data_IF_641509578311
#
_entry.id   IF_641509578311
#
_cell.length_a   1.000
_cell.length_b   1.000
_cell.length_c   1.000
_cell.angle_alpha   90.00
_cell.angle_beta   90.00
_cell.angle_gamma   90.00
#
_symmetry.space_group_name_H-M   'P 1'
#
loop_
_entity.id
_entity.type
_entity.pdbx_description
1 polymer ?
#
# COMPACT_ATOMS: atom_id res chain seq x y z
N UNK A 1 -1.83 4.10 6.74
CA UNK A 1 -2.58 3.20 5.33
C UNK A 1 -1.78 4.02 3.72
N UNK A 2 -1.25 2.87 3.43
CA UNK A 2 -0.84 3.07 1.57
C UNK A 2 -1.61 2.69 0.58
N UNK A 3 -1.75 3.57 -0.64
CA UNK A 3 -2.63 3.18 -1.63
C UNK A 3 -1.65 2.91 -3.09
N UNK A 4 -2.41 1.84 -3.63
CA UNK A 4 -1.55 1.44 -4.57
C UNK A 4 -2.48 1.00 -5.91
N UNK A 5 -1.98 1.49 -7.31
CA UNK A 5 -2.70 0.64 -8.39
C UNK A 5 -2.25 -0.21 -8.84
N UNK A 6 -1.32 -1.25 -8.13
CA UNK A 6 -0.09 -2.47 -8.79
C UNK A 6 -0.46 -3.41 -7.57
N UNK A 7 -0.96 -4.29 -6.90
CA UNK A 7 -1.03 -4.92 -5.87
C UNK A 7 -0.09 -6.18 -6.03
N UNK A 8 0.57 -6.47 -7.14
CA UNK A 8 1.38 -7.04 -7.46
C UNK A 8 2.94 -6.84 -6.86
N UNK A 9 3.28 -5.61 -7.07
CA UNK A 9 4.40 -4.98 -6.25
C UNK A 9 4.57 -4.95 -4.72
N UNK A 10 3.53 -4.98 -3.94
CA UNK A 10 3.05 -5.01 -2.15
C UNK A 10 4.07 -5.89 -1.63
N UNK A 11 4.10 -7.26 -2.60
CA UNK A 11 4.99 -8.34 -1.48
C UNK A 11 6.61 -8.00 -1.75
N UNK A 12 7.14 -7.12 -2.36
CA UNK A 12 8.45 -6.28 -2.77
C UNK A 12 8.33 -4.70 -2.08
N UNK A 13 7.34 -4.63 -0.96
CA UNK A 13 7.91 -3.58 -0.39
C UNK A 13 8.93 -3.63 0.57
N UNK A 14 8.97 -1.96 0.60
CA UNK A 14 10.42 -2.22 1.68
C UNK A 14 10.84 -0.38 2.25
N UNK A 15 9.29 0.13 1.87
CA UNK A 15 9.28 1.26 2.75
C UNK A 15 8.40 2.08 2.47
N UNK A 16 8.01 3.03 3.23
CA UNK A 16 7.03 3.69 3.12
C UNK A 16 7.22 5.96 3.07
N UNK A 17 6.86 5.91 1.82
CA UNK A 17 7.60 7.59 2.24
C UNK A 17 6.12 8.77 2.76
N UNK A 18 6.52 9.65 3.47
CA UNK A 18 5.59 10.36 3.81
C UNK A 18 6.44 12.07 3.68
N UNK A 19 5.69 12.87 3.52
CA UNK A 19 5.87 14.33 3.17
C UNK A 19 6.34 14.77 4.44
N UNK A 20 7.61 15.50 4.59
CA UNK A 20 8.07 15.97 5.70
C UNK A 20 7.07 17.09 6.31
N UNK A 21 6.63 18.05 5.30
CA UNK A 21 5.83 19.49 5.57
C UNK A 21 4.00 19.02 5.75
N UNK A 22 3.71 17.58 5.32
CA UNK A 22 2.22 17.40 5.42
C UNK A 22 2.07 16.80 6.44
N UNK A 23 0.59 17.82 7.28
CA UNK A 23 0.25 16.68 8.49
C UNK A 23 -0.65 15.69 7.97
N UNK A 24 -0.58 14.77 9.06
CA UNK A 24 -1.03 13.52 9.20
C UNK A 24 -1.98 13.49 10.34
N UNK A 25 -3.17 12.18 10.17
CA UNK A 25 -3.94 12.33 11.61
C UNK A 25 -3.82 10.61 11.67
N UNK A 26 -4.08 10.15 13.19
CA UNK A 26 -4.51 9.19 13.68
C UNK A 26 -5.82 8.44 13.36
N UNK A 27 -6.51 8.19 12.66
CA UNK A 27 -7.90 8.47 12.88
C UNK A 27 -8.21 6.37 13.53
N UNK A 28 -8.96 6.38 14.25
CA UNK A 28 -9.34 5.15 15.38
C UNK A 28 -10.54 5.04 14.51
N UNK A 29 -11.34 4.07 13.81
CA UNK A 29 -12.20 3.51 12.66
C UNK A 29 -12.56 2.19 12.98
N UNK A 30 -13.14 1.54 11.82
CA UNK A 30 -13.28 0.01 11.69
C UNK A 30 -13.15 -0.34 10.41
N UNK A 31 -12.62 -1.89 10.14
CA UNK A 31 -12.14 -2.27 8.89
C UNK A 31 -13.41 -2.83 8.35
N UNK A 32 -14.19 -1.96 7.04
CA UNK A 32 -15.53 -2.29 6.53
C UNK A 32 -15.50 -4.08 6.23
N UNK A 33 -14.39 -4.47 5.96
CA UNK A 33 -14.42 -6.20 5.52
C UNK A 33 -14.95 -7.20 6.65
N UNK A 34 -14.08 -6.50 7.71
CA UNK A 34 -14.00 -7.28 9.09
C UNK A 34 -14.62 -7.20 10.18
N UNK A 35 -14.68 -6.01 9.88
CA UNK A 35 -15.85 -5.39 11.60
C UNK A 35 -14.78 -5.07 12.68
N UNK A 36 -13.91 -5.70 12.17
CA UNK A 36 -12.51 -5.19 13.58
C UNK A 36 -12.84 -3.69 13.48
N UNK A 37 -11.74 -3.40 14.90
CA UNK A 37 -11.60 -1.87 15.23
C UNK A 37 -10.03 -1.50 14.38
N UNK A 38 -9.92 -1.10 13.77
CA UNK A 38 -8.46 -0.33 13.68
C UNK A 38 -7.89 0.99 13.30
N UNK A 39 -6.87 1.60 13.94
CA UNK A 39 -6.30 2.86 13.63
C UNK A 39 -5.45 3.24 12.56
N UNK A 40 -5.99 3.56 11.81
CA UNK A 40 -5.26 4.45 10.27
C UNK A 40 -4.24 5.55 10.46
N UNK A 41 -3.24 5.64 9.83
CA UNK A 41 -2.68 6.96 9.28
C UNK A 41 -2.67 7.28 7.60
N UNK A 42 -3.15 8.67 7.67
CA UNK A 42 -2.97 9.13 6.73
C UNK A 42 -2.96 10.49 6.28
N UNK A 43 -3.04 11.26 5.45
CA UNK A 43 -2.36 12.79 5.05
C UNK A 43 -3.66 13.40 5.68
N UNK A 44 -4.28 14.50 6.53
CA UNK A 44 -5.32 15.35 6.81
C UNK A 44 -5.77 15.45 5.84
N UNK A 45 -4.97 16.40 4.38
CA UNK A 45 -5.95 16.92 3.42
C UNK A 45 -6.83 15.85 2.80
N UNK A 46 -6.40 14.31 2.90
CA UNK A 46 -7.29 13.69 2.57
C UNK A 46 -8.33 12.91 3.19
N UNK A 47 -8.51 13.86 4.13
CA UNK A 47 -9.64 12.73 5.25
C UNK A 47 -10.51 12.71 4.86
N UNK A 48 -11.12 13.45 4.00
CA UNK A 48 -12.79 13.60 3.23
C UNK A 48 -12.55 12.43 2.51
N UNK A 49 -11.82 12.33 1.36
CA UNK A 49 -11.74 11.48 0.60
C UNK A 49 -12.35 10.11 0.97
N UNK A 50 -11.73 9.99 2.19
CA UNK A 50 -12.02 8.33 2.83
C UNK A 50 -13.05 8.06 4.11
N UNK A 51 -13.49 9.28 5.15
CA UNK A 51 -14.03 9.32 5.70
C UNK A 51 -15.19 10.47 5.43
N UNK A 52 -16.64 10.16 5.80
CA UNK A 52 -17.15 10.48 5.93
C UNK A 52 -17.43 12.43 7.16
N UNK A 53 -18.03 13.32 7.04
CA UNK A 53 -18.03 14.10 8.08
C UNK A 53 -19.14 13.67 8.98
N UNK A 54 -20.32 13.46 8.35
CA UNK A 54 -21.71 12.96 8.68
C UNK A 54 -21.15 11.36 10.20
N UNK A 55 -20.51 10.97 9.94
CA UNK A 55 -19.78 9.70 11.02
C UNK A 55 -18.78 9.66 11.73
N UNK A 56 -18.34 11.58 11.25
CA UNK A 56 -17.08 11.48 12.51
C UNK A 56 -17.81 11.65 14.09
N UNK A 57 -18.00 10.41 14.51
CA UNK A 57 -18.53 9.94 15.76
C UNK A 57 -17.89 8.21 16.29
N UNK A 58 -17.58 8.28 17.09
CA UNK A 58 -17.11 7.12 17.45
C UNK A 58 -18.53 6.50 18.46
N UNK A 59 -18.63 4.79 17.72
CA UNK A 59 -20.00 4.03 18.63
C UNK A 59 -18.64 2.72 18.68
N UNK A 60 -19.19 2.19 19.92
CA UNK A 60 -18.29 0.56 20.29
C UNK A 60 -18.66 -0.32 19.14
N UNK A 61 -19.36 -0.10 18.37
CA UNK A 61 -20.33 -1.56 17.74
C UNK A 61 -20.63 -0.87 16.21
N UNK A 62 -20.05 -1.41 15.24
CA UNK A 62 -19.85 -1.71 14.03
C UNK A 62 -20.06 -3.28 13.32
N UNK A 63 -21.42 -3.17 12.52
CA UNK A 63 -21.41 -4.30 11.50
C UNK A 63 -20.65 -4.30 10.31
N UNK A 64 -19.82 -5.16 9.44
CA UNK A 64 -19.03 -5.16 8.78
C UNK A 64 -19.95 -5.34 7.31
N UNK A 65 -19.38 -4.37 6.46
CA UNK A 65 -20.57 -3.91 5.45
C UNK A 65 -21.27 -2.76 5.47
N UNK A 66 -21.55 -2.27 6.58
CA UNK A 66 -22.46 -0.97 7.04
C UNK A 66 -21.49 0.09 6.32
N UNK A 67 -22.47 0.72 5.94
CA UNK A 67 -22.03 2.15 4.94
C UNK A 67 -21.60 3.22 6.18
N UNK A 68 -22.07 3.29 7.05
CA UNK A 68 -22.80 3.88 7.99
C UNK A 68 -20.62 4.07 8.76
N UNK A 69 -19.69 4.07 8.41
CA UNK A 69 -18.13 3.80 8.82
C UNK A 69 -18.10 5.16 9.72
N UNK A 70 -18.19 4.83 11.08
CA UNK A 70 -17.72 5.82 12.74
C UNK A 70 -15.96 5.75 12.15
N UNK A 71 -15.67 7.26 12.95
CA UNK A 71 -14.46 7.59 12.70
C UNK A 71 -14.38 8.65 13.78
N UNK A 72 -13.33 8.65 14.12
CA UNK A 72 -12.71 9.98 14.90
C UNK A 72 -11.18 9.75 14.98
N UNK A 73 -10.42 11.60 14.97
CA UNK A 73 -9.20 11.57 14.89
C UNK A 73 -9.00 11.58 16.66
N UNK A 74 -7.64 10.70 16.63
CA UNK A 74 -6.90 9.81 17.94
C UNK A 74 -5.97 10.84 18.33
N UNK A 75 -4.60 11.39 16.86
CA UNK A 75 -3.91 11.67 17.19
C UNK A 75 -3.29 12.35 16.00
N UNK A 76 -2.44 13.74 15.88
CA UNK A 76 -2.13 14.26 14.50
C UNK A 76 -0.42 13.93 15.01
N UNK A 77 -0.11 14.23 13.76
CA UNK A 77 1.78 14.39 13.09
C UNK A 77 1.92 15.23 12.15
N UNK A 78 3.52 15.84 12.54
CA UNK A 78 3.65 15.73 11.09
C UNK A 78 4.56 14.56 10.40
N UNK A 79 4.94 15.22 9.14
CA UNK A 79 5.51 13.93 8.51
C UNK A 79 7.10 13.73 9.28
N UNK A 80 7.61 14.75 9.51
CA UNK A 80 8.77 14.64 10.11
C UNK A 80 8.89 13.98 11.56
N UNK A 81 7.58 13.73 12.18
CA UNK A 81 7.49 12.74 13.37
C UNK A 81 6.76 11.08 12.67
N UNK A 82 7.01 10.94 11.53
CA UNK A 82 6.67 9.84 11.57
C UNK A 82 8.30 8.99 11.11
N UNK A 83 9.03 10.06 10.51
CA UNK A 83 10.40 9.10 10.05
C UNK A 83 10.86 8.71 11.06
N UNK A 84 10.86 7.06 10.36
CA UNK A 84 11.92 6.09 11.09
C UNK A 84 11.02 4.89 12.08
N UNK A 85 9.56 5.29 11.73
CA UNK A 85 8.39 4.42 12.33
C UNK A 85 8.86 3.11 11.52
N UNK A 86 8.67 2.04 12.42
CA UNK A 86 9.21 0.55 11.74
C UNK A 86 7.85 0.30 11.67
N UNK A 87 7.16 -0.98 10.66
CA UNK A 87 6.20 -1.47 10.38
C UNK A 87 6.54 -3.06 10.20
N UNK A 88 5.51 -3.79 10.04
CA UNK A 88 5.60 -5.41 9.96
C UNK A 88 5.48 -5.46 8.32
N UNK A 89 6.18 -5.91 8.10
CA UNK A 89 6.02 -6.58 6.16
C UNK A 89 4.80 -7.13 6.24
N UNK A 90 4.29 -6.84 4.95
CA UNK A 90 2.92 -7.29 4.55
C UNK A 90 2.69 -8.34 4.28
N UNK A 91 3.69 -9.32 3.48
CA UNK A 91 3.58 -10.43 2.98
C UNK A 91 4.91 -10.55 3.36
N UNK A 92 5.48 -11.50 4.14
CA UNK A 92 6.45 -11.93 4.48
C UNK A 92 7.31 -13.27 4.11
N UNK A 93 7.80 -13.32 2.77
CA UNK A 93 7.91 -14.48 1.83
C UNK A 93 8.89 -14.41 2.16
N UNK A 94 9.89 -13.42 1.52
CA UNK A 94 11.30 -13.57 1.35
C UNK A 94 12.21 -11.92 2.57
N UNK A 95 13.08 -12.24 2.74
CA UNK A 95 13.83 -10.82 3.01
C UNK A 95 14.53 -9.96 2.45
N UNK A 96 14.63 -8.85 2.59
CA UNK A 96 15.27 -7.53 1.51
C UNK A 96 16.60 -7.78 2.12
N UNK A 97 17.63 -7.40 0.95
CA UNK A 97 18.89 -7.26 0.83
C UNK A 97 19.73 -5.99 0.41
N UNK A 98 20.54 -5.71 1.02
CA UNK A 98 21.28 -4.23 0.83
C UNK A 98 21.22 -3.88 1.84
N UNK A 99 20.46 -3.56 2.58
CA UNK A 99 19.98 -2.23 3.63
C UNK A 99 18.78 -2.91 5.08
N UNK A 100 18.86 -1.37 5.46
CA UNK A 100 17.31 -2.07 6.22
C UNK A 100 15.74 -2.23 5.76
N UNK A 101 14.69 -2.05 5.98
CA UNK A 101 13.76 -2.19 5.15
C UNK A 101 12.52 -2.49 6.69
N UNK A 102 11.13 -1.87 6.13
CA UNK A 102 9.98 -1.59 6.90
C UNK A 102 9.69 -0.70 7.37
N UNK A 103 10.25 0.51 7.56
CA UNK A 103 10.45 2.10 7.80
C UNK A 103 9.79 3.05 6.95
N UNK A 104 9.61 4.26 7.43
CA UNK A 104 8.97 5.38 7.40
C UNK A 104 9.88 6.07 6.61
N UNK A 105 9.97 6.48 5.74
CA UNK A 105 11.31 7.40 5.60
C UNK A 105 10.60 8.97 4.26
N UNK A 106 11.27 10.32 5.11
CA UNK A 106 10.65 11.43 3.90
C UNK A 106 11.20 11.49 2.97
N UNK A 107 9.98 12.13 2.01
CA UNK A 107 9.67 12.27 0.85
C UNK A 107 9.32 13.64 0.05
N UNK A 108 10.11 14.36 -0.60
CA UNK A 108 9.58 15.82 -1.41
C UNK A 108 8.61 14.95 -2.53
N UNK A 109 8.58 13.93 -2.73
CA UNK A 109 7.70 13.15 -4.48
C UNK A 109 6.37 12.87 -3.73
N UNK A 110 6.03 13.01 -2.06
CA UNK A 110 5.03 13.12 -1.92
C UNK A 110 3.88 13.81 -1.88
N UNK A 111 2.84 13.73 -2.74
CA UNK A 111 1.62 14.41 -2.71
C UNK A 111 0.27 14.35 -2.01
N UNK A 112 -0.26 14.99 -1.99
CA UNK A 112 -1.64 15.05 -1.03
C UNK A 112 -3.09 15.61 -2.67
N UNK A 113 -2.34 15.22 -3.00
CA UNK A 113 -3.88 15.22 -4.68
C UNK A 113 -4.59 14.19 -4.81
N UNK A 114 -3.80 12.75 -4.56
CA UNK A 114 -5.05 11.84 -4.57
C UNK A 114 -4.48 10.70 -3.63
N UNK A 115 -4.83 9.37 -3.46
CA UNK A 115 -4.30 8.45 -2.10
C UNK A 115 -4.40 8.66 -1.32
N UNK A 116 -3.57 8.10 0.20
CA UNK A 116 -3.39 8.50 1.10
C UNK A 116 -2.62 9.18 1.88
N UNK A 117 -1.48 10.45 0.96
CA UNK A 117 -0.22 11.08 1.10
C UNK A 117 0.86 9.78 2.00
N UNK A 118 0.68 8.39 1.58
CA UNK A 118 1.74 7.64 2.45
C UNK A 118 1.92 6.71 1.08
N UNK A 119 3.38 7.09 0.34
CA UNK A 119 3.37 6.27 -0.83
C UNK A 119 3.70 4.47 -0.43
N UNK A 120 3.79 3.84 -0.79
CA UNK A 120 4.35 2.14 -0.97
C UNK A 120 5.32 2.32 -2.21
N UNK A 121 6.91 2.20 -1.40
CA UNK A 121 7.98 2.08 -2.06
C UNK A 121 8.80 0.76 -2.55
N UNK A 122 8.78 0.29 -3.74
CA UNK A 122 9.68 -1.45 -3.91
C UNK A 122 10.46 -0.80 -4.63
N UNK A 123 11.50 -0.50 -4.47
CA UNK A 123 12.60 -0.09 -4.99
C UNK A 123 13.46 -1.18 -6.20
N UNK A 124 12.80 -2.54 -6.47
CA UNK A 124 13.02 -3.63 -7.57
C UNK A 124 11.99 -3.42 -8.75
N UNK A 125 11.09 -2.44 -8.49
CA UNK A 125 10.10 -2.45 -9.73
C UNK A 125 10.14 -0.36 -10.01
N UNK A 126 10.12 0.46 -9.39
CA UNK A 126 10.51 1.87 -9.41
C UNK A 126 11.82 2.17 -9.23
N UNK A 127 11.95 3.14 -10.70
CA UNK A 127 13.32 3.84 -11.04
C UNK A 127 13.41 4.81 -9.48
N UNK A 128 12.15 6.12 -9.68
CA UNK A 128 12.00 6.42 -8.53
C UNK A 128 12.47 5.70 -6.61
N UNK A 129 11.67 5.07 -6.90
CA UNK A 129 11.61 4.25 -5.43
C UNK A 129 13.07 3.26 -5.22
N UNK A 130 13.83 3.02 -6.38
CA UNK A 130 15.22 2.63 -5.97
C UNK A 130 16.02 3.66 -5.29
N UNK A 131 16.20 4.88 -6.32
CA UNK A 131 17.04 6.22 -5.71
C UNK A 131 16.89 6.61 -4.69
N UNK A 132 15.24 6.70 -3.97
CA UNK A 132 15.14 7.16 -2.98
C UNK A 132 15.34 6.45 -1.51
N UNK A 133 14.97 5.00 -1.74
CA UNK A 133 15.41 4.15 -1.42
C UNK A 133 16.51 3.69 -0.66
N UNK A 134 17.53 3.89 -1.86
CA UNK A 134 18.91 3.65 -1.97
C UNK A 134 19.82 5.14 -0.59
N UNK A 135 19.14 6.42 -1.28
CA UNK A 135 19.60 7.23 -0.31
C UNK A 135 19.26 7.46 1.23
N UNK A 136 18.09 6.39 1.53
CA UNK A 136 17.79 6.19 2.72
C UNK A 136 18.49 4.86 3.40
N UNK A 137 19.41 4.36 2.49
CA UNK A 137 19.89 2.94 3.89
C UNK A 137 18.71 1.82 3.05
N UNK A 138 17.71 1.99 2.62
CA UNK A 138 17.01 0.57 2.40
C UNK A 138 17.42 -0.24 1.50
N UNK A 139 17.56 -1.23 1.94
CA UNK A 139 16.99 -2.69 1.16
C UNK A 139 16.32 -2.35 -0.22
N UNK A 140 16.34 -4.14 -1.03
CA UNK A 140 15.38 -4.20 -2.29
C UNK A 140 15.05 -5.83 -1.64
N UNK A 141 13.99 -5.84 -2.56
CA UNK A 141 12.95 -7.15 -2.38
C UNK A 141 12.82 -7.59 -3.66
N UNK A 142 13.19 -8.05 -4.99
CA UNK A 142 12.87 -8.40 -6.42
C UNK A 142 12.17 -10.13 -5.92
N UNK A 143 11.12 -9.79 -6.21
CA UNK A 143 10.28 -11.07 -6.10
C UNK A 143 9.79 -12.02 -7.30
N UNK A 144 10.32 -10.67 -8.74
CA UNK A 144 9.33 -11.32 -9.90
C UNK A 144 11.18 -11.61 -10.82
N UNK A 145 11.07 -12.66 -11.28
CA UNK A 145 12.16 -13.15 -12.28
C UNK A 145 11.67 -12.43 -13.87
N UNK A 146 12.60 -12.61 -14.31
CA UNK A 146 13.06 -12.02 -15.96
C UNK A 146 11.62 -12.19 -16.97
N UNK A 147 11.18 -13.83 -16.69
CA UNK A 147 10.12 -13.70 -17.39
C UNK A 147 8.79 -13.58 -16.55
N UNK A 148 8.73 -12.58 -16.08
CA UNK A 148 7.07 -11.65 -15.00
C UNK A 148 6.62 -12.85 -13.96
N UNK A 149 7.32 -13.59 -13.41
CA UNK A 149 6.81 -14.68 -12.77
C UNK A 149 7.39 -14.61 -11.53
N UNK A 150 6.57 -14.38 -10.24
CA UNK A 150 6.43 -14.77 -8.81
C UNK A 150 8.06 -15.55 -8.81
N UNK A 151 9.19 -15.44 -8.21
CA UNK A 151 10.29 -16.58 -7.84
C UNK A 151 9.62 -17.47 -6.98
N UNK A 152 10.58 -18.89 -6.35
CA UNK A 152 9.93 -19.62 -5.43
C UNK A 152 10.04 -19.10 -4.04
N UNK A 153 9.25 -19.57 -3.36
CA UNK A 153 8.55 -19.20 -1.92
C UNK A 153 7.95 -18.06 -1.93
N UNK A 154 7.22 -18.31 -2.91
CA UNK A 154 6.02 -16.97 -2.72
C UNK A 154 4.63 -17.74 -2.30
N UNK A 155 4.53 -18.29 -1.51
CA UNK A 155 3.16 -19.23 -1.65
C UNK A 155 2.60 -19.39 -2.39
N UNK A 156 0.82 -19.21 -2.30
CA UNK A 156 0.72 -19.88 -3.68
C UNK A 156 0.22 -18.78 -4.94
N UNK A 157 1.76 -17.84 -4.81
CA UNK A 157 1.78 -16.69 -5.79
C UNK A 157 3.26 -17.41 -6.72
N UNK A 158 4.13 -18.53 -6.20
CA UNK A 158 5.06 -18.93 -6.63
C UNK A 158 4.55 -19.10 -8.35
N UNK A 159 5.67 -19.03 -9.30
CA UNK A 159 5.60 -19.28 -10.48
C UNK A 159 5.10 -18.39 -11.78
N UNK A 160 3.59 -17.74 -10.68
CA UNK A 160 2.60 -16.84 -11.55
C UNK A 160 3.06 -15.94 -12.11
N UNK A 161 2.57 -15.71 -13.13
CA UNK A 161 2.92 -14.21 -14.36
C UNK A 161 2.10 -13.36 -13.46
N UNK A 162 3.05 -11.89 -12.84
CA UNK A 162 2.36 -11.24 -12.35
C UNK A 162 1.17 -9.90 -13.21
N UNK A 163 0.97 -10.10 -14.58
CA UNK A 163 0.35 -9.37 -15.78
C UNK A 163 0.11 -11.18 -16.86
N UNK A 164 -0.84 -10.35 -17.08
CA UNK A 164 -1.52 -11.43 -18.29
C UNK A 164 -0.79 -11.13 -20.05
N UNK A 165 0.99 -11.49 -19.80
CA UNK A 165 1.41 -11.33 -20.59
C UNK A 165 1.62 -12.02 -22.43
N UNK A 166 0.42 -13.12 -22.11
CA UNK A 166 0.62 -14.27 -23.33
C UNK A 166 -1.37 -13.77 -23.85
N UNK A 167 -2.01 -13.06 -23.24
CA UNK A 167 -3.37 -13.06 -23.34
C UNK A 167 -4.07 -14.52 -23.28
N UNK A 168 -3.52 -14.98 -22.29
CA UNK A 168 -4.82 -16.19 -21.94
C UNK A 168 -5.67 -15.92 -20.68
N UNK A 169 -6.93 -16.80 -22.06
CA UNK A 169 -8.30 -16.77 -21.59
C UNK A 169 -8.71 -17.11 -20.06
N UNK A 170 -7.64 -18.20 -19.03
CA UNK A 170 -8.19 -18.80 -18.07
C UNK A 170 -7.05 -17.68 -17.00
N UNK A 171 -6.37 -16.64 -17.29
CA UNK A 171 -5.32 -16.06 -16.64
C UNK A 171 -6.32 -15.85 -14.96
N UNK A 172 -5.80 -16.31 -14.08
CA UNK A 172 -6.11 -15.33 -12.50
C UNK A 172 -5.30 -14.33 -12.17
N UNK A 173 -6.22 -13.25 -11.70
CA UNK A 173 -5.17 -12.06 -11.54
C UNK A 173 -4.81 -11.78 -10.46
N UNK A 174 -3.17 -11.86 -10.44
CA UNK A 174 -2.23 -11.63 -9.48
C UNK A 174 -2.80 -10.58 -8.34
N UNK A 175 -3.20 -9.56 -9.23
CA UNK A 175 -3.74 -8.47 -7.84
C UNK A 175 -4.55 -8.69 -7.29
N UNK A 176 -5.32 -9.21 -8.22
CA UNK A 176 -7.62 -9.41 -7.03
C UNK A 176 -6.73 -10.89 -5.98
N UNK A 177 -6.06 -11.55 -6.17
CA UNK A 177 -6.04 -12.92 -5.42
C UNK A 177 -5.19 -11.86 -4.34
N UNK A 178 -4.29 -11.07 -4.64
CA UNK A 178 -3.63 -10.35 -3.29
C UNK A 178 -4.64 -9.36 -2.82
N UNK A 179 -5.48 -9.08 -3.17
CA UNK A 179 -6.38 -8.02 -2.42
C UNK A 179 -7.04 -8.99 -1.71
N UNK A 180 -7.98 -9.78 -2.74
CA UNK A 180 -8.26 -11.39 -1.54
C UNK A 180 -7.68 -11.42 -0.24
N UNK A 181 -6.49 -11.83 -0.66
CA UNK A 181 -6.17 -12.30 0.62
C UNK A 181 -5.41 -11.18 1.68
N UNK A 182 -5.02 -10.03 1.47
CA UNK A 182 -5.09 -8.89 2.20
C UNK A 182 -6.32 -8.32 2.62
N UNK A 183 -7.72 -8.21 2.34
CA UNK A 183 -9.02 -8.26 3.26
C UNK A 183 -9.30 -9.26 4.00
N UNK A 184 -9.26 -11.10 3.99
CA UNK A 184 -9.47 -11.52 4.59
C UNK A 184 -8.09 -11.74 5.79
N UNK A 185 -7.00 -11.28 5.58
CA UNK A 185 -6.22 -11.20 6.89
C UNK A 185 -6.11 -9.46 7.70
N UNK A 186 -7.22 -9.06 7.34
CA UNK A 186 -7.60 -7.61 7.94
C UNK A 186 -6.52 -6.32 7.58
N UNK A 187 -5.36 -6.53 6.43
CA UNK A 187 -4.43 -5.46 5.84
C UNK A 187 -4.94 -5.08 4.67
N UNK A 188 -6.16 -4.88 4.54
CA UNK A 188 -6.81 -3.93 3.45
C UNK A 188 -8.09 -3.07 3.85
N UNK A 189 -8.12 -1.33 3.72
CA UNK A 189 -9.02 -0.72 4.52
C UNK A 189 -10.38 -0.83 3.07
N UNK A 190 -9.51 -0.62 1.83
CA UNK A 190 -10.47 -0.50 0.86
C UNK A 190 -9.56 -0.66 -0.60
N UNK A 191 -10.83 -1.56 -1.12
CA UNK A 191 -10.54 -2.21 -2.37
C UNK A 191 -11.72 -2.00 -3.11
N UNK A 192 -11.28 -1.48 -4.20
CA UNK A 192 -11.68 -0.75 -5.44
C UNK A 192 -11.36 -0.91 -6.60
N UNK A 193 -11.93 -1.19 -7.99
CA UNK A 193 -11.79 -0.68 -9.36
C UNK A 193 -11.18 0.47 -9.31
N UNK A 194 -9.77 0.38 -9.94
CA UNK A 194 -9.49 1.85 -10.82
C UNK A 194 -9.13 1.46 -12.12
N UNK A 195 -9.33 2.39 -13.01
CA UNK A 195 -8.97 2.55 -14.08
C UNK A 195 -7.83 3.80 -14.25
N UNK A 196 -7.34 3.46 -14.91
CA UNK A 196 -5.75 4.29 -15.35
C UNK A 196 -5.46 4.46 -16.61
N UNK A 197 -5.00 5.13 -17.06
CA UNK A 197 -3.71 5.13 -18.65
C UNK A 197 -3.03 4.66 -18.18
N UNK A 198 -2.31 3.30 -18.42
CA UNK A 198 -1.07 3.14 -18.25
C UNK A 198 -0.26 3.84 -19.89
N UNK A 199 0.92 4.04 -19.07
CA UNK A 199 1.83 4.43 -20.25
C UNK A 199 2.38 3.80 -21.30
N UNK A 200 2.10 3.57 -22.42
CA UNK A 200 2.56 2.58 -23.95
C UNK A 200 3.91 3.44 -23.78
N UNK A 201 4.94 2.54 -24.31
CA UNK A 201 6.04 2.65 -24.61
C UNK A 201 5.84 3.39 -26.23
N UNK A 202 6.05 4.36 -27.19
CA UNK A 202 5.72 4.76 -28.44
C UNK A 202 6.57 4.09 -29.66
N UNK A 203 7.26 2.83 -28.67
CA UNK A 203 8.49 2.33 -29.36
C UNK A 203 8.39 0.83 -29.61
N UNK A 204 7.38 -0.18 -29.12
CA UNK A 204 7.67 -1.34 -28.85
C UNK A 204 5.92 -1.22 -28.63
N UNK A 205 4.82 -0.63 -29.15
CA UNK A 205 3.80 -1.17 -29.12
C UNK A 205 3.65 -2.40 -29.97
#
# INVERSE_FOLDING_TARGET
IAWTTTPWTLPSNCALGVGPKTDYVKVKTYNQYTGNPVNLILAKPLLSKWFKEEHNTWTEEYTAGDKNLPWEIIEEYKGTGLEGMEYEQLLPWHTPTGGAAFRVILGDFVTTEDGTGIVHLAPAFGADDRRVCQQNGIGELLLVNKEGKFIDGCGDFSGRYVKNFKDQSDYKSVDVDIAIQLKTNNQAFRVEKYEHSYPHCWRTD
#
